data_IF_766201909075
#
_entry.id   IF_766201909075
#
_cell.length_a   1.000
_cell.length_b   1.000
_cell.length_c   1.000
_cell.angle_alpha   90.00
_cell.angle_beta   90.00
_cell.angle_gamma   90.00
#
_symmetry.space_group_name_H-M   'P 1'
#
loop_
_entity.id
_entity.type
_entity.pdbx_description
1 polymer ?
#
# COMPACT_ATOMS: atom_id res chain seq x y z
N UNK A 1 -4.72 -16.76 14.40
CA UNK A 1 -5.54 -15.30 13.66
C UNK A 1 -6.87 -15.94 12.90
N UNK A 2 -7.87 -15.28 13.74
CA UNK A 2 -9.22 -15.52 13.10
C UNK A 2 -9.39 -14.80 11.56
N UNK A 3 -10.33 -15.33 10.64
CA UNK A 3 -10.10 -15.19 9.13
C UNK A 3 -11.15 -13.50 9.41
N UNK A 4 -11.86 -13.13 10.50
CA UNK A 4 -12.03 -11.71 10.33
C UNK A 4 -11.21 -10.67 11.13
N UNK A 5 -10.15 -11.09 11.56
CA UNK A 5 -9.27 -10.03 12.33
C UNK A 5 -8.26 -9.55 11.35
N UNK A 6 -7.71 -10.96 10.34
CA UNK A 6 -7.23 -10.40 8.70
C UNK A 6 -7.92 -9.49 7.90
N UNK A 7 -9.33 -9.76 7.93
CA UNK A 7 -10.04 -8.92 6.73
C UNK A 7 -10.08 -7.34 7.68
N UNK A 8 -10.82 -7.27 8.75
CA UNK A 8 -10.21 -6.14 9.39
C UNK A 8 -9.74 -5.36 9.06
N UNK A 9 -8.14 -6.01 9.55
CA UNK A 9 -6.39 -5.14 9.43
C UNK A 9 -6.66 -4.56 7.64
N UNK A 10 -7.34 -5.72 6.76
CA UNK A 10 -7.06 -5.07 5.10
C UNK A 10 -7.93 -3.33 4.90
N UNK A 11 -9.11 -3.95 5.28
CA UNK A 11 -9.85 -3.14 5.87
C UNK A 11 -9.30 -1.46 5.86
N UNK A 12 -8.75 -1.41 7.10
CA UNK A 12 -8.11 -0.53 7.97
C UNK A 12 -6.90 0.20 6.51
N UNK A 13 -6.05 -1.04 6.47
CA UNK A 13 -5.08 -0.28 5.38
C UNK A 13 -5.38 0.03 3.79
N UNK A 14 -6.36 -0.48 3.58
CA UNK A 14 -7.46 -0.06 2.26
C UNK A 14 -7.90 1.17 2.67
N UNK A 15 -8.64 1.70 3.79
CA UNK A 15 -9.14 3.19 4.29
C UNK A 15 -7.89 4.02 4.52
N UNK A 16 -7.31 3.44 5.14
CA UNK A 16 -6.68 4.89 5.09
C UNK A 16 -5.72 4.96 4.14
N UNK A 17 -5.34 4.16 2.93
CA UNK A 17 -4.47 4.84 1.79
C UNK A 17 -5.91 4.94 1.06
N UNK A 18 -6.74 5.06 1.36
CA UNK A 18 -8.09 5.43 0.01
C UNK A 18 -8.37 7.00 0.43
N UNK A 19 -8.51 7.25 1.68
CA UNK A 19 -8.64 8.50 2.42
C UNK A 19 -7.54 9.34 2.02
N UNK A 20 -6.46 8.86 2.32
CA UNK A 20 -5.07 9.76 2.09
C UNK A 20 -4.99 10.08 0.48
N UNK A 21 -5.42 9.52 -0.56
CA UNK A 21 -5.11 9.18 -1.90
C UNK A 21 -6.09 10.07 -2.57
N UNK A 22 -7.96 10.18 -1.82
CA UNK A 22 -8.47 10.89 -2.04
C UNK A 22 -8.75 12.47 -2.07
N UNK A 23 -7.71 13.67 -1.44
CA UNK A 23 -7.04 14.51 -1.43
C UNK A 23 -5.98 14.81 -2.88
N UNK A 24 -6.07 13.85 -3.83
CA UNK A 24 -5.56 13.87 -4.97
C UNK A 24 -4.20 13.65 -4.81
N UNK A 25 -3.37 13.42 -3.78
CA UNK A 25 -2.29 12.91 -3.43
C UNK A 25 -1.58 11.74 -4.14
N UNK A 26 -0.48 11.62 -4.97
CA UNK A 26 0.14 10.66 -5.53
C UNK A 26 1.01 10.01 -4.21
N UNK A 27 0.88 8.46 -3.87
CA UNK A 27 1.76 8.02 -2.66
C UNK A 27 2.86 7.18 -3.96
N UNK A 28 4.06 8.11 -2.95
CA UNK A 28 5.25 7.26 -3.49
C UNK A 28 6.56 7.06 -2.59
N UNK A 29 7.40 5.80 -2.37
CA UNK A 29 8.09 5.53 -1.52
C UNK A 29 8.24 4.31 -1.01
N UNK A 30 9.08 3.77 0.14
CA UNK A 30 9.21 2.59 0.77
C UNK A 30 8.12 2.40 1.41
N UNK A 31 7.55 0.90 2.23
CA UNK A 31 6.43 0.70 2.63
C UNK A 31 6.50 1.00 3.98
N UNK A 32 7.74 1.89 4.81
CA UNK A 32 7.36 2.03 6.24
C UNK A 32 6.90 3.91 5.74
N UNK A 33 7.62 4.28 4.74
CA UNK A 33 7.04 5.64 4.46
C UNK A 33 5.39 6.02 4.20
N UNK A 34 4.77 4.80 3.36
CA UNK A 34 3.77 4.95 3.21
C UNK A 34 2.82 4.62 4.42
N UNK A 35 3.44 3.89 5.27
CA UNK A 35 2.59 3.57 6.47
C UNK A 35 2.96 4.81 7.60
N UNK A 36 3.72 5.91 7.46
CA UNK A 36 3.92 7.08 8.06
C UNK A 36 2.50 8.41 7.59
N UNK A 37 2.97 8.34 6.28
CA UNK A 37 2.21 8.93 5.68
C UNK A 37 0.38 8.95 5.46
N UNK A 38 -0.04 7.73 5.39
CA UNK A 38 -1.00 7.22 5.36
C UNK A 38 -1.77 6.82 7.38
N UNK A 39 -0.72 7.43 8.35
CA UNK A 39 -1.04 7.15 9.42
C UNK A 39 -1.26 5.21 9.67
N UNK A 40 -0.72 4.13 9.16
CA UNK A 40 -1.48 3.01 9.08
C UNK A 40 -0.76 1.76 10.21
N UNK A 41 -1.82 1.80 11.29
CA UNK A 41 -1.45 0.85 12.19
C UNK A 41 -1.64 -0.32 11.85
N UNK A 42 -0.47 -0.35 11.28
CA UNK A 42 0.21 -2.01 10.92
C UNK A 42 1.96 -2.54 10.85
N UNK A 43 2.43 -3.49 10.75
CA UNK A 43 3.59 -3.95 10.46
C UNK A 43 4.14 -3.57 8.92
N UNK A 44 5.18 -3.48 8.38
CA UNK A 44 5.85 -3.28 7.22
C UNK A 44 5.25 -4.29 6.24
N UNK A 45 5.52 -5.84 6.89
CA UNK A 45 5.26 -6.80 5.87
C UNK A 45 4.18 -7.04 5.56
N UNK A 46 3.00 -6.96 6.30
CA UNK A 46 1.66 -6.77 6.45
C UNK A 46 1.14 -5.50 5.55
N UNK A 47 1.49 -4.76 5.67
CA UNK A 47 1.58 -3.80 4.18
C UNK A 47 2.01 -3.75 3.35
N UNK A 48 3.27 -4.26 3.00
CA UNK A 48 3.90 -4.78 1.84
C UNK A 48 2.80 -6.30 1.48
N UNK A 49 2.15 -6.64 2.14
CA UNK A 49 1.60 -8.11 1.30
C UNK A 49 0.25 -7.53 0.80
N UNK A 50 -0.33 -6.59 1.44
CA UNK A 50 -1.47 -6.06 0.94
C UNK A 50 -1.39 -5.37 -0.63
N UNK A 51 -0.18 -4.65 -0.34
CA UNK A 51 0.31 -4.45 -1.58
C UNK A 51 0.55 -5.18 -2.64
N UNK A 52 1.12 -5.96 -2.77
CA UNK A 52 1.31 -7.25 -3.70
C UNK A 52 -0.13 -7.24 -4.46
N UNK A 53 -1.23 -7.83 -2.63
CA UNK A 53 -2.14 -8.50 -3.79
C UNK A 53 -3.14 -7.48 -4.35
N UNK A 54 -3.23 -6.21 -4.15
CA UNK A 54 -3.85 -5.42 -4.21
C UNK A 54 -3.50 -5.09 -5.94
N UNK A 55 -1.94 -4.89 -5.80
CA UNK A 55 -1.78 -5.10 -7.74
C UNK A 55 -2.20 -5.55 -8.17
N UNK A 56 -2.11 -7.15 -8.12
CA UNK A 56 -2.79 -8.16 -8.67
C UNK A 56 -4.28 -8.57 -8.96
N UNK A 57 -5.12 -7.66 -7.87
CA UNK A 57 -6.42 -7.52 -8.23
C UNK A 57 -6.67 -6.60 -9.00
N UNK A 58 -7.96 -7.35 -9.85
CA UNK A 58 -8.52 -6.39 -11.06
C UNK A 58 -9.58 -5.46 -10.25
N UNK A 59 -10.39 -6.07 -9.43
CA UNK A 59 -11.46 -4.85 -8.91
C UNK A 59 -10.75 -3.94 -7.71
N UNK A 60 -9.43 -3.86 -7.44
CA UNK A 60 -8.38 -3.13 -6.65
C UNK A 60 -8.87 -1.66 -6.86
N UNK A 61 -9.20 -0.42 -5.91
CA UNK A 61 -9.90 0.57 -6.48
C UNK A 61 -7.99 1.45 -6.59
N UNK A 62 -6.91 1.02 -6.36
CA UNK A 62 -5.43 1.26 -5.97
C UNK A 62 -4.77 1.41 -7.44
N UNK A 63 -4.06 1.98 -8.12
CA UNK A 63 -3.19 1.90 -8.75
C UNK A 63 -2.28 1.61 -8.72
N UNK A 64 -0.82 0.42 -8.48
CA UNK A 64 -0.04 0.25 -7.49
C UNK A 64 0.92 -0.14 -8.54
N UNK A 65 2.29 0.54 -8.60
CA UNK A 65 3.79 0.12 -9.57
C UNK A 65 4.45 -0.53 -8.43
N UNK A 66 5.22 -1.18 -8.50
CA UNK A 66 5.99 -1.51 -7.98
C UNK A 66 7.65 -1.92 -8.55
N UNK A 67 8.34 -0.98 -7.95
CA UNK A 67 10.21 -0.67 -8.70
C UNK A 67 10.76 -1.25 -8.06
N UNK A 68 11.69 -1.99 -8.10
CA UNK A 68 13.14 -2.50 -7.58
C UNK A 68 13.86 -1.86 -8.02
N UNK A 69 14.49 -0.76 -7.30
CA UNK A 69 15.42 0.17 -7.11
C UNK A 69 17.34 -0.86 -7.53
N UNK A 70 17.52 -1.81 -7.77
CA UNK A 70 18.62 -2.30 -8.33
C UNK A 70 20.04 -1.09 -8.02
N UNK A 71 19.99 -0.13 -8.21
CA UNK A 71 21.06 0.94 -8.02
C UNK A 71 21.73 1.34 -6.44
N UNK A 72 20.92 0.72 -5.85
CA UNK A 72 20.73 0.84 -4.10
C UNK A 72 21.41 -0.21 -3.82
N UNK A 73 22.67 -0.26 -2.56
CA UNK A 73 23.46 -1.28 -2.03
C UNK A 73 22.30 -1.82 -0.83
N UNK A 74 21.19 -1.34 -0.88
CA UNK A 74 20.27 -1.49 0.50
C UNK A 74 18.99 -2.17 -0.71
N UNK A 75 18.65 -3.39 -1.24
CA UNK A 75 17.57 -3.45 -2.28
C UNK A 75 16.04 -2.78 -2.08
N UNK A 76 15.64 -1.34 -1.66
CA UNK A 76 14.40 -0.98 -1.36
C UNK A 76 13.10 -1.72 -2.63
N UNK A 77 12.75 -1.88 -1.94
CA UNK A 77 11.36 -1.89 -2.78
C UNK A 77 10.21 -0.73 -2.59
N UNK A 78 10.29 -0.19 -3.83
CA UNK A 78 9.35 1.62 -3.91
C UNK A 78 8.30 1.18 -4.63
N UNK A 79 7.13 2.09 -4.12
CA UNK A 79 6.07 1.65 -3.99
C UNK A 79 5.89 3.15 -4.82
N UNK A 80 4.35 3.28 -5.94
CA UNK A 80 3.66 4.41 -6.19
C UNK A 80 2.48 3.65 -6.64
N UNK A 81 1.76 4.45 -5.87
CA UNK A 81 0.16 4.02 -5.16
C UNK A 81 -0.80 5.39 -5.57
N UNK A 82 -1.86 5.41 -6.58
CA UNK A 82 -2.48 6.12 -6.88
C UNK A 82 -3.54 5.52 -6.65
N UNK A 83 -5.46 6.28 -6.75
CA UNK A 83 -6.54 5.72 -7.33
C UNK A 83 -7.01 5.67 -8.48
N UNK A 84 -7.25 4.29 -8.97
CA UNK A 84 -7.98 4.26 -10.11
C UNK A 84 -9.13 5.81 -10.50
N UNK A 85 -8.85 6.10 -11.39
CA UNK A 85 -9.48 6.78 -11.90
C UNK A 85 -11.11 6.86 -12.29
N UNK A 86 -11.86 6.81 -12.11
CA UNK A 86 -13.22 6.36 -12.98
C UNK A 86 -13.03 6.71 -14.07
#
# INVERSE_FOLDING_TARGET
>A
MQKSEVRHKQWEIADSLFSYLETGKLLNGKVNEIIKACDIHADGYTVAKFLERAQSMAHSPFVIQRTLNRKLPYNGLFYRIALKTR
#
